data_IF_094790428004
#
_entry.id   IF_094790428004
#
_cell.length_a   1.000
_cell.length_b   1.000
_cell.length_c   1.000
_cell.angle_alpha   90.00
_cell.angle_beta   90.00
_cell.angle_gamma   90.00
#
_symmetry.space_group_name_H-M   'P 1'
#
loop_
_entity.id
_entity.type
_entity.pdbx_description
1 polymer ?
2 non-polymer ?
3 non-polymer ?
4 water ?
#
# COMPACT_ATOMS: atom_id res chain seq x y z
N UNK A 2 -18.72 -0.29 1.29
CA UNK A 2 -18.01 -0.29 0.01
C UNK A 2 -17.88 1.08 -0.62
N UNK A 3 -16.72 1.27 -1.25
CA UNK A 3 -16.29 2.57 -1.70
C UNK A 3 -15.80 2.50 -3.12
N UNK A 4 -15.92 3.60 -3.86
CA UNK A 4 -15.45 3.68 -5.23
C UNK A 4 -14.00 4.15 -5.28
N UNK A 5 -13.19 3.35 -5.92
CA UNK A 5 -11.80 3.69 -6.16
C UNK A 5 -11.70 4.64 -7.35
N UNK A 6 -10.73 5.58 -7.38
CA UNK A 6 -9.75 5.79 -6.31
C UNK A 6 -10.31 6.47 -5.07
N UNK A 7 -9.70 6.17 -3.92
CA UNK A 7 -10.18 6.62 -2.64
C UNK A 7 -9.00 7.15 -1.85
N UNK A 8 -9.22 8.29 -1.19
CA UNK A 8 -8.28 8.91 -0.26
C UNK A 8 -8.76 8.68 1.18
N UNK A 9 -7.90 8.06 1.99
CA UNK A 9 -8.16 7.93 3.41
C UNK A 9 -7.31 8.97 4.13
N UNK A 10 -7.88 9.94 4.86
CA UNK A 10 -7.04 10.90 5.59
C UNK A 10 -6.37 10.18 6.76
N UNK A 11 -5.14 10.60 7.03
CA UNK A 11 -4.34 10.15 8.16
C UNK A 11 -3.99 11.43 8.91
N UNK A 12 -4.92 11.98 9.71
CA UNK A 12 -4.70 13.31 10.31
C UNK A 12 -3.55 13.36 11.29
N UNK A 13 -2.61 14.26 11.14
CA UNK A 13 -1.41 14.26 11.98
C UNK A 13 -0.42 13.19 11.58
N UNK A 14 -0.71 12.55 10.42
CA UNK A 14 0.17 11.53 9.85
C UNK A 14 0.14 10.24 10.63
N UNK A 15 1.17 9.43 10.44
CA UNK A 15 1.19 8.09 11.03
C UNK A 15 2.14 8.10 12.22
N UNK A 16 2.08 7.01 13.00
CA UNK A 16 2.81 6.88 14.24
C UNK A 16 3.06 5.41 14.49
N UNK A 17 4.17 5.00 15.11
CA UNK A 17 4.33 3.58 15.43
C UNK A 17 3.14 3.03 16.20
N UNK A 18 2.77 1.80 15.85
CA UNK A 18 1.66 1.03 16.44
C UNK A 18 0.35 1.29 15.70
N UNK A 19 0.35 2.18 14.69
CA UNK A 19 -0.84 2.40 13.87
C UNK A 19 -0.94 1.28 12.83
N UNK A 20 -2.11 0.62 12.82
CA UNK A 20 -2.38 -0.51 11.94
C UNK A 20 -3.48 -0.11 10.98
N UNK A 21 -3.12 -0.05 9.71
CA UNK A 21 -4.06 0.34 8.66
C UNK A 21 -4.54 -0.92 7.95
N UNK A 22 -5.87 -1.10 7.86
CA UNK A 22 -6.47 -2.28 7.24
C UNK A 22 -7.29 -1.84 6.02
N UNK A 23 -6.95 -2.46 4.88
CA UNK A 23 -7.65 -2.26 3.62
C UNK A 23 -8.26 -3.61 3.23
N UNK A 24 -9.59 -3.62 3.11
CA UNK A 24 -10.34 -4.81 2.72
C UNK A 24 -10.96 -4.53 1.36
N UNK A 25 -10.88 -5.53 0.49
CA UNK A 25 -11.52 -5.42 -0.80
C UNK A 25 -11.54 -6.77 -1.52
N UNK A 26 -11.92 -6.73 -2.80
CA UNK A 26 -11.80 -7.90 -3.66
C UNK A 26 -11.06 -7.48 -4.93
N UNK A 27 -10.12 -8.31 -5.37
CA UNK A 27 -9.42 -8.06 -6.62
C UNK A 27 -10.37 -8.32 -7.79
N UNK A 28 -10.37 -7.40 -8.75
CA UNK A 28 -11.22 -7.60 -9.93
C UNK A 28 -10.77 -8.84 -10.70
N UNK A 29 -11.67 -9.50 -11.47
CA UNK A 29 -11.30 -10.69 -12.22
C UNK A 29 -10.12 -10.58 -13.17
N UNK A 30 -9.92 -9.45 -13.82
CA UNK A 30 -8.88 -9.41 -14.84
C UNK A 30 -7.80 -8.44 -14.39
N UNK A 31 -7.52 -8.40 -13.08
CA UNK A 31 -6.71 -7.33 -12.53
C UNK A 31 -5.34 -7.21 -13.18
N UNK A 32 -4.87 -5.96 -13.35
CA UNK A 32 -3.48 -5.72 -13.74
C UNK A 32 -2.62 -5.08 -12.66
N UNK A 33 -3.23 -4.25 -11.80
CA UNK A 33 -2.42 -3.45 -10.89
C UNK A 33 -3.27 -3.02 -9.69
N UNK A 34 -2.57 -2.83 -8.57
CA UNK A 34 -3.12 -2.23 -7.36
C UNK A 34 -2.05 -1.26 -6.84
N UNK A 35 -2.49 -0.17 -6.23
CA UNK A 35 -1.54 0.72 -5.55
C UNK A 35 -2.11 1.31 -4.26
N UNK A 36 -1.23 1.31 -3.24
CA UNK A 36 -1.38 2.14 -2.05
C UNK A 36 -0.29 3.19 -2.11
N UNK A 37 -0.70 4.45 -1.81
CA UNK A 37 0.22 5.57 -1.82
C UNK A 37 0.08 6.37 -0.52
N UNK A 38 1.05 6.13 0.37
CA UNK A 38 1.14 6.94 1.59
C UNK A 38 1.84 8.25 1.28
N UNK A 39 1.08 9.34 1.35
CA UNK A 39 1.47 10.65 0.81
C UNK A 39 1.93 11.62 1.90
N UNK A 40 3.02 12.35 1.66
CA UNK A 40 3.38 13.55 2.40
C UNK A 40 3.33 14.70 1.39
N UNK A 41 2.21 15.41 1.34
CA UNK A 41 1.97 16.33 0.23
C UNK A 41 2.04 15.62 -1.11
N UNK A 42 2.87 16.14 -2.01
CA UNK A 42 3.11 15.53 -3.30
C UNK A 42 4.08 14.37 -3.25
N UNK A 43 4.84 14.23 -2.14
CA UNK A 43 5.76 13.10 -2.02
C UNK A 43 5.00 11.83 -1.68
N UNK A 44 5.50 10.71 -2.15
CA UNK A 44 4.93 9.44 -1.75
C UNK A 44 5.95 8.74 -0.87
N UNK A 45 5.65 8.70 0.44
CA UNK A 45 6.56 8.07 1.39
C UNK A 45 6.68 6.57 1.09
N UNK A 46 5.53 5.94 0.80
CA UNK A 46 5.51 4.51 0.57
C UNK A 46 4.42 4.19 -0.45
N UNK A 47 4.89 3.73 -1.62
CA UNK A 47 4.08 3.21 -2.74
C UNK A 47 4.23 1.69 -2.72
N UNK A 48 3.09 1.02 -2.57
CA UNK A 48 3.00 -0.45 -2.53
C UNK A 48 2.15 -0.85 -3.73
N UNK A 49 2.81 -1.56 -4.65
CA UNK A 49 2.24 -1.70 -6.00
C UNK A 49 2.34 -3.14 -6.54
N UNK A 50 1.35 -4.00 -6.20
CA UNK A 50 1.18 -5.29 -6.88
C UNK A 50 0.94 -5.12 -8.37
N UNK A 51 1.75 -5.83 -9.17
CA UNK A 51 1.61 -5.92 -10.62
C UNK A 51 1.36 -7.38 -11.00
N UNK A 52 0.22 -7.60 -11.64
CA UNK A 52 -0.24 -8.94 -12.00
C UNK A 52 0.36 -9.42 -13.33
N UNK A 53 0.90 -8.51 -14.14
CA UNK A 53 1.44 -8.92 -15.42
C UNK A 53 2.52 -7.95 -15.90
N UNK A 54 3.66 -7.99 -15.21
CA UNK A 54 4.84 -7.31 -15.68
C UNK A 54 5.73 -8.34 -16.34
N UNK A 55 5.80 -8.22 -17.67
CA UNK A 55 6.54 -9.16 -18.49
C UNK A 55 6.08 -10.57 -18.14
N UNK A 56 4.76 -10.74 -18.01
CA UNK A 56 4.09 -12.01 -17.78
C UNK A 56 4.46 -12.66 -16.43
N UNK A 57 4.93 -11.88 -15.45
CA UNK A 57 5.21 -12.31 -14.09
C UNK A 57 4.39 -11.43 -13.15
N UNK A 58 4.10 -11.95 -11.97
CA UNK A 58 3.47 -11.20 -10.88
C UNK A 58 4.57 -10.78 -9.92
N UNK A 59 4.55 -9.51 -9.53
CA UNK A 59 5.60 -8.95 -8.68
C UNK A 59 4.98 -7.86 -7.81
N UNK A 60 5.60 -7.62 -6.64
CA UNK A 60 5.27 -6.47 -5.82
C UNK A 60 6.39 -5.45 -6.00
N UNK A 61 6.02 -4.20 -6.37
CA UNK A 61 6.97 -3.10 -6.46
C UNK A 61 6.68 -2.10 -5.34
N UNK A 62 7.72 -1.77 -4.58
CA UNK A 62 7.64 -0.69 -3.57
C UNK A 62 8.65 0.42 -3.89
N UNK A 63 8.24 1.67 -3.63
CA UNK A 63 9.14 2.80 -3.85
C UNK A 63 8.65 4.03 -3.09
N UNK A 64 9.44 5.10 -3.24
CA UNK A 64 9.19 6.43 -2.68
C UNK A 64 9.34 7.43 -3.83
N UNK A 65 8.49 8.44 -3.84
CA UNK A 65 8.55 9.52 -4.82
C UNK A 65 8.87 10.80 -4.05
N UNK A 66 9.97 11.45 -4.45
CA UNK A 66 10.42 12.70 -3.82
C UNK A 66 10.56 13.74 -4.93
N UNK A 67 9.97 14.91 -4.75
CA UNK A 67 10.10 16.00 -5.72
C UNK A 67 9.71 15.50 -7.11
N UNK A 68 8.66 14.68 -7.13
CA UNK A 68 8.03 14.15 -8.32
C UNK A 68 8.88 13.11 -9.04
N UNK A 69 9.96 12.61 -8.42
CA UNK A 69 10.81 11.57 -9.00
C UNK A 69 10.79 10.29 -8.17
N UNK A 70 10.59 9.16 -8.85
CA UNK A 70 10.68 7.86 -8.17
C UNK A 70 12.14 7.54 -7.83
N UNK A 71 12.34 6.87 -6.70
CA UNK A 71 13.64 6.44 -6.23
C UNK A 71 13.96 5.01 -6.66
N UNK A 72 14.77 4.31 -5.84
CA UNK A 72 15.16 2.94 -6.13
C UNK A 72 14.04 1.98 -5.72
N UNK A 73 13.61 1.12 -6.67
CA UNK A 73 12.59 0.12 -6.35
C UNK A 73 13.09 -1.00 -5.44
N UNK A 74 12.19 -1.43 -4.56
CA UNK A 74 12.34 -2.68 -3.80
C UNK A 74 11.25 -3.63 -4.27
N UNK A 75 11.66 -4.77 -4.81
CA UNK A 75 10.75 -5.73 -5.40
C UNK A 75 10.70 -7.02 -4.60
N UNK A 76 9.53 -7.68 -4.62
CA UNK A 76 9.31 -8.99 -4.02
C UNK A 76 8.59 -9.88 -5.06
N UNK A 77 9.00 -11.15 -5.23
CA UNK A 77 8.26 -12.07 -6.09
C UNK A 77 7.10 -12.77 -5.34
N UNK A 78 7.20 -12.82 -4.03
CA UNK A 78 6.11 -13.40 -3.26
C UNK A 78 4.86 -12.57 -3.56
N UNK A 79 3.78 -13.20 -3.99
CA UNK A 79 2.64 -12.49 -4.55
C UNK A 79 1.39 -13.14 -4.00
N UNK A 80 0.84 -12.61 -2.88
CA UNK A 80 -0.29 -13.23 -2.21
C UNK A 80 -1.69 -12.95 -2.74
N UNK A 81 -1.81 -12.11 -3.77
CA UNK A 81 -3.09 -11.77 -4.34
C UNK A 81 -3.42 -12.72 -5.49
N UNK A 82 -4.74 -12.84 -5.69
CA UNK A 82 -5.31 -13.58 -6.78
C UNK A 82 -6.47 -12.78 -7.37
N UNK A 83 -6.52 -12.75 -8.70
CA UNK A 83 -7.62 -12.13 -9.42
C UNK A 83 -8.95 -12.73 -8.97
N UNK A 84 -9.93 -11.86 -8.66
CA UNK A 84 -11.27 -12.27 -8.28
C UNK A 84 -11.47 -12.56 -6.79
N UNK A 85 -10.41 -12.52 -5.96
CA UNK A 85 -10.53 -12.99 -4.58
C UNK A 85 -10.53 -11.84 -3.60
N UNK A 86 -11.25 -12.03 -2.49
CA UNK A 86 -11.24 -11.07 -1.37
C UNK A 86 -9.88 -11.07 -0.68
N UNK A 87 -9.39 -9.87 -0.33
CA UNK A 87 -8.09 -9.67 0.30
C UNK A 87 -8.24 -8.75 1.49
N UNK A 88 -7.19 -8.83 2.32
CA UNK A 88 -6.96 -7.90 3.42
C UNK A 88 -5.48 -7.53 3.34
N UNK A 89 -5.22 -6.23 3.18
CA UNK A 89 -3.88 -5.67 3.34
C UNK A 89 -3.82 -4.94 4.68
N UNK A 90 -2.85 -5.33 5.50
CA UNK A 90 -2.58 -4.58 6.74
C UNK A 90 -1.18 -3.99 6.67
N UNK A 91 -1.14 -2.68 6.91
CA UNK A 91 0.11 -1.94 7.03
C UNK A 91 0.28 -1.48 8.47
N UNK A 92 1.31 -2.04 9.08
CA UNK A 92 1.68 -1.72 10.46
C UNK A 92 2.83 -0.73 10.40
N UNK A 93 2.62 0.45 10.97
CA UNK A 93 3.68 1.43 11.06
C UNK A 93 4.55 1.09 12.28
N UNK A 94 5.85 0.87 12.05
CA UNK A 94 6.81 0.63 13.11
C UNK A 94 7.83 1.77 13.13
N UNK A 95 8.69 1.87 14.15
CA UNK A 95 9.56 3.04 14.21
C UNK A 95 10.46 3.24 13.02
N UNK A 96 10.93 2.12 12.44
CA UNK A 96 11.88 2.20 11.35
C UNK A 96 11.37 1.72 9.99
N UNK A 97 10.17 1.16 9.92
CA UNK A 97 9.67 0.64 8.67
C UNK A 97 8.16 0.57 8.71
N UNK A 98 7.60 0.42 7.49
CA UNK A 98 6.27 -0.10 7.30
C UNK A 98 6.32 -1.62 7.14
N UNK A 99 5.47 -2.33 7.91
CA UNK A 99 5.37 -3.78 7.75
C UNK A 99 4.02 -4.09 7.08
N UNK A 100 4.07 -4.93 6.05
CA UNK A 100 2.85 -5.30 5.33
C UNK A 100 2.58 -6.80 5.46
N UNK A 101 1.34 -7.11 5.83
CA UNK A 101 0.82 -8.47 5.87
C UNK A 101 -0.39 -8.52 4.95
N UNK A 102 -0.55 -9.61 4.21
CA UNK A 102 -1.70 -9.81 3.35
C UNK A 102 -2.37 -11.10 3.78
N UNK A 103 -3.67 -11.02 4.04
CA UNK A 103 -4.44 -12.18 4.43
C UNK A 103 -3.78 -12.88 5.64
N UNK A 104 -3.32 -12.05 6.59
CA UNK A 104 -2.74 -12.51 7.84
C UNK A 104 -1.38 -13.16 7.72
N UNK A 105 -0.72 -13.00 6.57
CA UNK A 105 0.62 -13.51 6.37
C UNK A 105 1.58 -12.34 6.11
N UNK A 106 2.69 -12.30 6.85
CA UNK A 106 3.75 -11.33 6.63
C UNK A 106 4.25 -11.36 5.18
N UNK A 107 4.33 -10.17 4.56
CA UNK A 107 4.77 -10.07 3.18
C UNK A 107 6.12 -9.38 3.08
N UNK A 108 6.21 -8.17 3.62
CA UNK A 108 7.44 -7.40 3.46
C UNK A 108 7.56 -6.30 4.51
N UNK A 109 8.79 -5.77 4.62
CA UNK A 109 9.13 -4.57 5.37
C UNK A 109 9.65 -3.54 4.38
N UNK A 110 9.38 -2.25 4.64
CA UNK A 110 9.91 -1.15 3.82
C UNK A 110 10.42 -0.08 4.78
N UNK A 111 11.74 0.12 4.78
CA UNK A 111 12.39 1.09 5.67
C UNK A 111 11.92 2.51 5.34
N UNK A 112 11.68 3.32 6.37
CA UNK A 112 11.25 4.68 6.16
C UNK A 112 12.38 5.48 5.49
N UNK A 113 12.10 6.00 4.29
CA UNK A 113 12.92 6.97 3.58
C UNK A 113 12.50 8.40 3.92
N UNK A 114 11.21 8.65 3.92
CA UNK A 114 10.61 9.86 4.45
C UNK A 114 10.52 9.71 5.96
N UNK A 115 11.18 10.63 6.66
CA UNK A 115 11.36 10.56 8.10
C UNK A 115 10.22 11.21 8.85
N UNK A 116 9.49 12.14 8.21
CA UNK A 116 8.46 12.88 8.93
C UNK A 116 7.14 12.13 8.91
N UNK A 117 7.03 11.10 9.77
CA UNK A 117 5.86 10.24 9.83
C UNK A 117 4.61 11.09 10.09
N UNK A 118 4.71 12.12 10.93
CA UNK A 118 3.54 12.91 11.33
C UNK A 118 3.09 13.88 10.23
N UNK A 119 3.67 13.77 9.04
CA UNK A 119 3.29 14.58 7.88
C UNK A 119 2.79 13.68 6.75
N UNK A 120 2.77 12.36 6.97
CA UNK A 120 2.28 11.40 5.98
C UNK A 120 0.77 11.28 6.20
N UNK A 121 0.02 12.21 5.62
CA UNK A 121 -1.30 12.54 6.10
C UNK A 121 -2.42 12.10 5.15
N UNK A 122 -2.08 11.32 4.12
CA UNK A 122 -3.11 10.74 3.28
C UNK A 122 -2.66 9.39 2.73
N UNK A 123 -3.62 8.47 2.62
CA UNK A 123 -3.45 7.18 1.96
C UNK A 123 -4.36 7.09 0.73
N UNK A 124 -3.75 7.09 -0.45
CA UNK A 124 -4.50 6.85 -1.67
C UNK A 124 -4.54 5.37 -2.00
N UNK A 125 -5.73 4.94 -2.42
CA UNK A 125 -5.97 3.55 -2.77
C UNK A 125 -6.48 3.55 -4.20
N UNK A 126 -5.79 2.85 -5.09
CA UNK A 126 -6.15 2.87 -6.50
C UNK A 126 -5.96 1.49 -7.13
N UNK A 127 -6.54 1.33 -8.32
CA UNK A 127 -6.28 0.13 -9.11
C UNK A 127 -7.49 -0.79 -9.18
N UNK A 128 -7.19 -2.05 -9.53
CA UNK A 128 -8.19 -2.97 -10.05
C UNK A 128 -8.82 -3.77 -8.91
N UNK A 129 -9.52 -3.04 -8.05
CA UNK A 129 -10.16 -3.63 -6.90
C UNK A 129 -11.57 -3.07 -6.73
N UNK A 130 -12.39 -3.84 -6.01
CA UNK A 130 -13.57 -3.39 -5.34
C UNK A 130 -13.20 -3.14 -3.89
N UNK A 131 -13.26 -1.88 -3.46
CA UNK A 131 -12.85 -1.49 -2.12
C UNK A 131 -14.02 -1.65 -1.16
N UNK A 132 -13.83 -2.46 -0.11
CA UNK A 132 -14.85 -2.71 0.89
C UNK A 132 -14.73 -1.72 2.06
N UNK A 133 -13.51 -1.58 2.59
CA UNK A 133 -13.29 -0.65 3.68
C UNK A 133 -11.81 -0.31 3.81
N UNK A 134 -11.57 0.87 4.40
CA UNK A 134 -10.23 1.35 4.73
C UNK A 134 -10.32 2.05 6.08
N UNK A 135 -9.56 1.56 7.06
CA UNK A 135 -9.62 2.12 8.41
C UNK A 135 -8.29 1.86 9.09
N UNK A 136 -8.15 2.39 10.31
CA UNK A 136 -6.98 2.14 11.11
C UNK A 136 -7.34 2.12 12.59
N UNK A 137 -6.42 1.55 13.35
CA UNK A 137 -6.52 1.51 14.80
C UNK A 137 -5.09 1.50 15.33
N UNK A 138 -4.96 1.66 16.63
CA UNK A 138 -3.67 1.55 17.30
C UNK A 138 -3.60 0.21 18.04
N UNK A 139 -2.52 -0.56 17.82
CA UNK A 139 -2.33 -1.84 18.49
C UNK A 139 -1.66 -1.67 19.87
X LIG B 1 3.21 4.19 -11.04
X LIG B 1 1.37 5.25 -10.84
X LIG B 1 1.11 3.92 -10.80
X LIG B 1 -0.26 3.40 -10.59
X LIG B 1 -1.37 4.23 -10.77
X LIG B 1 -2.62 3.76 -10.48
X LIG B 1 -0.45 2.08 -10.11
X LIG B 1 -2.82 2.46 -10.09
X LIG B 1 7.13 2.14 -13.46
X LIG B 1 9.93 1.70 -15.80
X LIG B 1 11.25 -0.46 -15.73
X LIG B 1 9.25 3.34 -13.42
X LIG B 1 9.24 4.55 -14.16
X LIG B 1 10.03 5.59 -13.69
X LIG B 1 10.88 4.27 -11.94
X LIG B 1 6.81 3.35 -10.06
X LIG B 1 5.28 3.43 -9.90
X LIG B 1 3.69 3.28 -14.33
X LIG B 1 4.69 3.90 -13.57
X LIG B 1 5.07 3.24 -12.38
X LIG B 1 4.65 4.06 -11.18
X LIG B 1 2.65 5.41 -10.97
X LIG B 1 -3.70 4.52 -10.68
X LIG B 1 -1.72 1.64 -9.91
X LIG B 1 -1.89 0.37 -9.46
X LIG B 1 -4.04 2.01 -9.86
X LIG B 1 2.28 3.27 -10.97
X LIG B 1 6.60 3.12 -12.39
X LIG B 1 8.43 2.24 -13.85
X LIG B 1 9.04 1.14 -14.65
X LIG B 1 10.42 0.52 -16.65
X LIG B 1 10.42 -0.96 -14.60
X LIG B 1 9.87 0.18 -13.76
X LIG B 1 9.05 -0.31 -12.73
X LIG B 1 10.01 7.11 -14.55
X LIG B 1 10.88 5.45 -12.63
X LIG B 1 11.93 4.06 -10.53
X LIG B 1 10.08 3.20 -12.32
X LIG B 1 6.40 1.28 -13.89
X LIG B 1 7.16 2.55 -11.20
X LIG B 1 7.48 2.69 -8.81
X LIG B 1 8.87 2.64 -8.92
X LIG B 1 4.75 2.12 -9.69
X LIG B 1 -1.25 5.26 -11.09
X LIG B 1 0.39 1.42 -9.96
X LIG B 1 10.79 2.23 -15.38
X LIG B 1 9.36 2.40 -16.41
X LIG B 1 12.12 0.05 -15.34
X LIG B 1 11.59 -1.31 -16.33
X LIG B 1 8.58 4.69 -15.02
X LIG B 1 7.22 4.36 -10.20
X LIG B 1 5.02 4.04 -9.02
X LIG B 1 3.49 3.90 -15.20
X LIG B 1 2.78 3.18 -13.72
X LIG B 1 4.04 2.30 -14.65
X LIG B 1 4.61 2.25 -12.34
X LIG B 1 5.04 5.08 -11.30
X LIG B 1 2.54 2.22 -10.95
X LIG B 1 7.03 4.12 -12.54
X LIG B 1 8.23 0.56 -15.12
X LIG B 1 11.04 0.88 -17.47
X LIG B 1 9.56 -0.01 -17.09
X LIG B 1 11.03 -1.61 -13.96
X LIG B 1 9.59 -1.55 -14.99
X LIG B 1 10.71 0.72 -13.30
X LIG B 1 8.72 0.46 -12.23
X LIG B 1 11.49 6.28 -12.30
X LIG B 1 10.12 2.27 -11.78
X LIG B 1 7.13 1.66 -8.69
X LIG B 1 7.23 3.24 -7.91
X LIG B 1 9.09 2.13 -9.71
X LIG B 1 4.98 1.59 -10.48
X LIG C 1 1.87 -0.25 -12.24
X LIG C 1 1.10 0.57 -13.36
X LIG C 1 0.48 1.14 -14.15
X LIG D 1 -8.22 3.79 -9.85
X LIG D 1 -7.58 3.23 -11.22
X LIG D 1 -7.04 2.81 -12.20
X LIG E 1 -9.57 -5.05 -14.12
X LIG E 1 -10.75 -6.07 -14.40
X LIG E 1 -11.67 -6.75 -14.54
#
# INVERSE_FOLDING_TARGET
MPLIVPYNLPLPGGVVPRMLITILGTVKPNANRIALDFQRGNDVAFHFNPRFNENNRRVIVCNTKLDNNWGREERQSVFPFESGKPFKIQVLVEPDHFKVAVNDAHLLQYNHRVKKLNEISKLGISGDIDLTSASYTMI
A1H1W N1 N3 C4 C5 C6 C7 C8 C10 C13 C15 C17 C20 C21 C22 C24 C26 C28 C1 O1 C2 C3 N2 F1 C9 F2 F3 C11 C12 N4 C14 C16 C18 C19 O2 CL1 C23 CL2 C25 O3 O4 C27 O5 O6 H6 H7 H12 H11 H15 H16 H21 H24 H28 H2 H3 H1 H4 H5 H8 H9 H10 H13 H14 H17 H18 H19 H20 H22 H23 H25 H26 H27 H29
SCN S C N
SCN S C N
SCN S C N
#
